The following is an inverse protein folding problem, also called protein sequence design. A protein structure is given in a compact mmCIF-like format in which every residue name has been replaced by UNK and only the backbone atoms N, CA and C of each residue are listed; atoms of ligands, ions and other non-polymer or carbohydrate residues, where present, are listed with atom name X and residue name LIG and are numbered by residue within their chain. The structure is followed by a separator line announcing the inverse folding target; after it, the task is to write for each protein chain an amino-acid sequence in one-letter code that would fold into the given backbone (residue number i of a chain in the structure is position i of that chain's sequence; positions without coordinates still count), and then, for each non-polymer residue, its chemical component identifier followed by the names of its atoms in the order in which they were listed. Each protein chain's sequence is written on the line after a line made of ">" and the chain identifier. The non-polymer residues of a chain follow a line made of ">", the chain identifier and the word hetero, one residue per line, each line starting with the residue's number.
data_IF_594290849871
#
_entry.id   IF_594290849871
#
_cell.length_a   1.000
_cell.length_b   1.000
_cell.length_c   1.000
_cell.angle_alpha   90.00
_cell.angle_beta   90.00
_cell.angle_gamma   90.00
#
_symmetry.space_group_name_H-M   'P 1'
#
loop_
_entity.id
_entity.type
_entity.pdbx_description
1 polymer ?
#
# COMPACT_ATOMS: atom_id res chain seq x y z
N UNK A 1 20.30 26.79 -37.60
CA UNK A 1 20.55 26.82 -36.52
C UNK A 1 19.93 27.63 -35.61
N UNK A 2 19.04 27.42 -34.82
CA UNK A 2 17.96 27.90 -33.20
C UNK A 2 17.64 26.64 -32.46
N UNK A 3 18.60 26.61 -31.46
CA UNK A 3 18.59 25.72 -30.31
C UNK A 3 17.05 26.22 -29.25
N UNK A 4 15.83 24.94 -29.61
CA UNK A 4 15.24 25.10 -28.82
C UNK A 4 15.41 24.17 -27.28
N UNK A 5 16.21 24.48 -26.51
CA UNK A 5 17.12 23.76 -25.56
C UNK A 5 15.27 24.06 -23.81
N UNK A 6 14.55 23.05 -24.20
CA UNK A 6 14.80 22.42 -22.09
C UNK A 6 14.23 23.68 -21.33
N UNK A 7 12.92 24.42 -21.67
CA UNK A 7 12.03 25.02 -20.25
C UNK A 7 10.98 23.63 -19.53
N UNK A 8 11.21 22.56 -19.60
CA UNK A 8 10.30 21.94 -18.47
C UNK A 8 10.16 22.49 -17.36
N UNK A 9 8.88 23.28 -17.41
CA UNK A 9 8.29 24.07 -16.00
C UNK A 9 9.09 23.20 -14.82
N UNK A 10 10.00 23.99 -13.71
CA UNK A 10 10.07 23.95 -12.63
C UNK A 10 9.06 23.73 -11.82
N UNK A 11 8.18 24.69 -12.13
CA UNK A 11 6.74 24.58 -11.03
C UNK A 11 6.17 23.19 -11.47
N UNK A 12 6.06 22.70 -12.72
CA UNK A 12 5.34 21.40 -12.47
C UNK A 12 6.04 20.07 -12.00
N UNK A 13 7.68 20.55 -11.60
CA UNK A 13 7.94 19.31 -11.16
C UNK A 13 7.82 19.68 -9.36
N UNK A 14 7.69 20.52 -8.86
CA UNK A 14 7.55 21.22 -7.46
C UNK A 14 5.86 20.58 -7.14
N UNK A 15 4.95 21.34 -7.95
CA UNK A 15 3.49 20.52 -7.96
C UNK A 15 3.73 18.43 -7.98
N UNK A 16 4.14 18.12 -8.98
CA UNK A 16 4.57 16.78 -9.03
C UNK A 16 5.02 16.25 -7.98
N UNK A 17 6.01 16.68 -7.22
CA UNK A 17 6.18 16.69 -6.02
C UNK A 17 5.38 16.31 -4.95
N UNK A 18 4.74 17.63 -4.57
CA UNK A 18 4.07 17.78 -3.63
C UNK A 18 2.32 17.10 -3.97
N UNK A 19 2.27 16.43 -5.24
CA UNK A 19 1.10 15.66 -5.28
C UNK A 19 1.83 14.41 -4.96
N UNK A 20 2.96 13.84 -4.95
CA UNK A 20 3.40 12.46 -4.50
C UNK A 20 3.30 12.49 -3.28
N UNK A 21 4.02 13.57 -2.09
CA UNK A 21 4.01 13.30 -0.80
C UNK A 21 2.93 13.21 -0.10
N UNK A 22 1.56 14.17 -0.32
CA UNK A 22 0.24 14.04 -0.51
C UNK A 22 -0.29 12.48 -0.44
N UNK A 23 0.00 12.06 -1.80
CA UNK A 23 -0.60 10.86 -2.23
C UNK A 23 -0.21 9.52 -0.93
N UNK A 24 1.23 9.62 -0.73
CA UNK A 24 2.20 9.01 0.03
C UNK A 24 1.85 9.09 1.74
N UNK A 25 1.26 10.13 2.11
CA UNK A 25 0.89 10.92 3.57
C UNK A 25 -0.53 10.18 3.75
N UNK A 26 -1.44 9.99 2.34
CA UNK A 26 -2.78 9.33 2.88
C UNK A 26 -2.59 8.17 3.31
N UNK A 27 -1.87 7.65 2.26
CA UNK A 27 -1.62 5.93 2.07
C UNK A 27 -1.47 5.51 3.06
N UNK A 28 0.08 5.55 3.70
CA UNK A 28 0.04 5.62 4.97
C UNK A 28 -0.50 5.66 6.31
N UNK A 29 -1.10 6.81 6.28
CA UNK A 29 -2.04 7.48 7.41
C UNK A 29 -3.36 6.27 7.63
N UNK A 30 -4.06 6.12 6.15
CA UNK A 30 -5.17 5.10 5.94
C UNK A 30 -4.99 3.48 6.36
N UNK A 31 -3.52 3.15 6.41
CA UNK A 31 -3.17 2.03 6.87
C UNK A 31 -3.07 2.01 7.83
N UNK A 32 -2.30 3.29 8.67
CA UNK A 32 -1.94 3.23 10.46
C UNK A 32 -2.92 3.79 11.94
N UNK A 33 -3.97 4.18 10.88
CA UNK A 33 -4.87 4.74 11.56
C UNK A 33 -5.78 3.67 12.65
N UNK A 34 -5.90 2.69 12.20
CA UNK A 34 -6.93 1.38 12.08
C UNK A 34 -5.64 0.25 12.86
N UNK A 35 -4.54 0.51 12.52
CA UNK A 35 -3.64 -0.82 13.46
C UNK A 35 -3.91 -0.40 15.11
N UNK A 36 -3.94 0.18 16.02
CA UNK A 36 -3.75 -0.17 17.13
C UNK A 36 -5.18 -0.62 17.68
N UNK A 37 -6.17 -0.46 16.94
CA UNK A 37 -7.71 -0.83 17.83
C UNK A 37 -7.86 -2.22 17.07
N UNK A 38 -7.27 -2.63 15.39
CA UNK A 38 -7.09 -4.11 15.28
C UNK A 38 -7.41 -4.97 15.98
N UNK A 39 -6.32 -5.10 16.85
CA UNK A 39 -5.80 -6.35 17.69
C UNK A 39 -7.21 -6.47 19.10
N UNK A 40 -7.63 -5.46 19.54
CA UNK A 40 -8.58 -5.16 19.98
C UNK A 40 -10.07 -5.55 19.75
N UNK A 41 -10.05 -5.26 18.92
CA UNK A 41 -11.66 -5.69 17.65
C UNK A 41 -10.98 -7.51 17.62
N UNK A 42 -10.30 -7.57 17.19
CA UNK A 42 -9.92 -9.25 17.20
C UNK A 42 -9.95 -10.24 18.17
N UNK A 43 -9.86 -9.65 19.61
CA UNK A 43 -9.83 -9.74 20.62
C UNK A 43 -11.25 -10.13 20.95
N UNK A 44 -12.55 -9.28 20.71
CA UNK A 44 -13.78 -9.25 21.12
C UNK A 44 -14.25 -10.40 20.31
N UNK A 45 -13.66 -10.80 19.01
CA UNK A 45 -14.41 -11.53 18.05
C UNK A 45 -13.97 -13.20 18.17
N UNK A 46 -12.44 -13.43 18.88
CA UNK A 46 -12.22 -14.42 18.59
C UNK A 46 -11.60 -14.98 20.26
N UNK A 47 -11.25 -16.19 21.05
CA UNK A 47 -11.42 -16.95 21.93
C UNK A 47 -10.12 -17.34 21.59
N UNK A 48 -9.49 -17.65 20.62
CA UNK A 48 -8.18 -18.21 20.73
C UNK A 48 -7.27 -16.83 19.99
N UNK A 49 -6.20 -16.45 20.91
CA UNK A 49 -4.70 -15.10 20.74
C UNK A 49 -4.02 -15.60 19.43
N UNK A 50 -4.50 -17.15 19.11
CA UNK A 50 -3.48 -17.12 17.83
C UNK A 50 -3.82 -16.60 16.88
N UNK A 51 -5.08 -16.96 16.27
CA UNK A 51 -5.55 -16.15 15.53
C UNK A 51 -5.62 -14.41 15.06
N UNK A 52 -5.33 -13.52 16.16
CA UNK A 52 -4.97 -12.19 16.58
C UNK A 52 -3.36 -12.33 15.73
N UNK A 53 -2.81 -13.28 15.91
CA UNK A 53 -1.94 -13.03 15.67
C UNK A 53 -1.36 -13.82 14.03
N UNK A 54 -2.17 -14.84 13.69
CA UNK A 54 -2.08 -14.70 12.41
C UNK A 54 -3.15 -14.02 11.36
N UNK A 55 -3.60 -13.03 11.58
CA UNK A 55 -4.61 -12.01 10.99
C UNK A 55 -3.57 -10.69 11.05
N UNK A 56 -2.50 -10.35 11.90
CA UNK A 56 -1.77 -9.68 12.01
C UNK A 56 -0.84 -10.05 11.30
N UNK A 57 0.04 -10.82 10.94
CA UNK A 57 1.22 -11.46 10.39
C UNK A 57 0.90 -11.23 9.18
N UNK A 58 -0.66 -11.83 8.53
CA UNK A 58 -0.78 -11.78 6.89
C UNK A 58 -0.34 -10.64 6.25
N UNK A 59 -0.72 -9.74 6.87
CA UNK A 59 -0.43 -8.57 5.99
C UNK A 59 1.51 -8.48 5.81
N UNK A 60 2.10 -8.64 7.04
CA UNK A 60 3.99 -8.95 6.55
C UNK A 60 4.48 -9.63 5.94
N UNK A 61 3.38 -10.57 5.62
CA UNK A 61 3.66 -12.23 5.21
C UNK A 61 3.47 -11.43 3.70
N UNK A 62 2.29 -10.99 3.27
CA UNK A 62 2.14 -10.70 1.84
C UNK A 62 2.60 -9.62 1.27
N UNK A 63 3.31 -8.73 2.33
CA UNK A 63 4.00 -7.34 2.23
C UNK A 63 5.53 -7.95 1.47
N UNK A 64 5.87 -9.43 2.23
CA UNK A 64 7.29 -9.69 1.98
C UNK A 64 7.14 -10.43 1.09
N UNK A 65 6.57 -11.46 0.51
CA UNK A 65 5.98 -11.97 -0.53
C UNK A 65 6.02 -11.08 -2.03
N UNK A 66 5.49 -10.05 -2.08
CA UNK A 66 5.07 -8.96 -2.95
C UNK A 66 6.41 -8.56 -3.43
N UNK A 67 7.26 -8.37 -2.38
CA UNK A 67 8.18 -7.16 -2.48
C UNK A 67 9.52 -7.73 -3.51
N UNK A 68 9.50 -9.08 -3.56
CA UNK A 68 10.86 -9.60 -4.11
C UNK A 68 10.09 -9.95 -5.75
N UNK A 69 9.03 -10.05 -6.19
CA UNK A 69 8.80 -10.62 -7.56
C UNK A 69 8.69 -8.84 -8.07
N UNK A 70 7.85 -7.74 -6.84
CA UNK A 70 8.02 -6.36 -7.47
C UNK A 70 9.20 -5.73 -7.91
N UNK A 71 10.09 -5.97 -7.52
CA UNK A 71 11.31 -5.33 -7.24
C UNK A 71 12.10 -5.99 -8.64
N UNK A 72 11.98 -6.98 -8.98
CA UNK A 72 12.37 -7.46 -10.65
C UNK A 72 11.33 -7.02 -11.40
N UNK A 73 10.35 -6.93 -11.54
CA UNK A 73 9.52 -6.23 -12.00
C UNK A 73 9.66 -4.84 -12.48
N UNK A 74 9.79 -4.32 -11.28
CA UNK A 74 9.91 -2.84 -11.94
C UNK A 74 10.98 -2.40 -12.42
N UNK A 75 12.42 -2.81 -12.24
CA UNK A 75 13.51 -3.54 -12.86
C UNK A 75 13.75 -3.53 -14.48
N UNK A 76 12.61 -4.61 -14.66
CA UNK A 76 12.31 -4.70 -15.85
C UNK A 76 11.30 -3.65 -16.51
N UNK A 77 10.34 -2.94 -16.48
CA UNK A 77 9.47 -2.17 -16.75
C UNK A 77 9.50 -1.13 -16.86
N UNK A 78 10.87 -0.18 -16.14
CA UNK A 78 11.24 0.90 -16.25
C UNK A 78 10.53 1.84 -16.48
N UNK A 79 8.57 2.08 -16.09
CA UNK A 79 7.74 2.86 -15.91
C UNK A 79 7.01 2.93 -14.35
N UNK A 80 7.55 4.15 -13.64
CA UNK A 80 7.11 3.83 -12.24
C UNK A 80 5.78 4.31 -11.92
N UNK A 81 4.86 5.25 -12.88
CA UNK A 81 3.32 5.69 -12.64
C UNK A 81 2.30 4.59 -12.38
N UNK A 82 2.43 3.73 -13.28
CA UNK A 82 1.06 2.56 -12.84
C UNK A 82 1.02 1.77 -11.93
N UNK A 83 2.43 1.05 -11.59
CA UNK A 83 2.33 0.78 -10.25
C UNK A 83 1.60 1.69 -8.98
N UNK A 84 1.89 2.53 -8.95
CA UNK A 84 1.59 3.49 -7.75
C UNK A 84 0.09 3.62 -8.26
N UNK A 85 -0.74 3.72 -9.25
CA UNK A 85 -1.52 3.73 -8.97
C UNK A 85 -2.63 2.28 -8.59
N UNK A 86 -1.97 1.20 -8.91
CA UNK A 86 -2.32 -0.16 -8.82
C UNK A 86 -2.43 -0.25 -7.03
N UNK A 87 -1.24 0.11 -6.82
CA UNK A 87 -0.63 0.03 -4.98
C UNK A 87 -2.14 0.69 -4.79
N UNK A 88 -2.07 1.86 -5.03
CA UNK A 88 -3.50 3.16 -4.14
C UNK A 88 -4.87 2.28 -4.32
N UNK A 89 -4.71 1.99 -5.61
CA UNK A 89 -6.47 0.91 -5.69
C UNK A 89 -6.49 -0.35 -4.88
N UNK A 90 -5.33 -1.47 -5.16
CA UNK A 90 -5.34 -2.55 -4.34
C UNK A 90 -5.51 -1.97 -2.47
N UNK A 91 -5.12 -0.72 -2.20
CA UNK A 91 -4.68 -0.13 -1.00
C UNK A 91 -6.22 -0.05 -0.38
N UNK A 92 -7.16 1.06 -1.41
CA UNK A 92 -8.39 1.43 -0.76
C UNK A 92 -9.13 0.11 -0.88
N UNK A 93 -8.87 -0.90 -1.45
CA UNK A 93 -9.94 -2.13 -1.90
C UNK A 93 -9.72 -2.70 -0.54
N UNK A 94 -8.49 -3.19 -0.37
CA UNK A 94 -8.14 -3.64 1.22
C UNK A 94 -9.04 -3.05 2.36
N UNK A 95 -8.30 -1.78 2.30
CA UNK A 95 -9.19 -1.00 3.52
C UNK A 95 -10.74 -0.70 2.96
N UNK A 96 -11.81 -0.86 2.40
CA UNK A 96 -12.64 -1.12 2.30
C UNK A 96 -13.03 -2.18 2.71
N UNK A 97 -12.44 -3.45 2.24
CA UNK A 97 -12.86 -4.73 2.70
C UNK A 97 -12.88 -4.84 4.54
N UNK A 98 -11.84 -4.35 4.93
CA UNK A 98 -11.36 -3.87 6.36
C UNK A 98 -12.80 -3.11 7.12
N UNK A 99 -13.50 -2.64 6.34
CA UNK A 99 -14.46 -1.68 6.83
C UNK A 99 -15.76 -2.61 7.00
N UNK A 100 -16.13 -3.31 5.71
CA UNK A 100 -17.19 -3.98 5.64
C UNK A 100 -17.11 -5.08 6.24
N UNK A 101 -16.23 -5.86 6.43
CA UNK A 101 -16.56 -7.61 6.53
C UNK A 101 -16.01 -7.23 8.55
N UNK A 102 -17.13 -8.35 8.95
CA UNK A 102 -17.14 -8.29 10.38
C UNK A 102 -16.95 -9.46 10.84
N UNK A 103 -16.38 -10.64 9.99
CA UNK A 103 -15.86 -11.84 10.05
C UNK A 103 -14.23 -12.18 10.03
N UNK A 104 -13.54 -13.06 10.69
CA UNK A 104 -12.05 -13.44 10.88
C UNK A 104 -11.90 -13.15 9.72
N UNK A 105 -11.97 -14.37 8.41
CA UNK A 105 -11.82 -14.42 7.28
C UNK A 105 -11.63 -13.04 6.13
N UNK A 106 -12.90 -12.26 6.48
CA UNK A 106 -13.09 -11.29 5.54
C UNK A 106 -11.72 -10.28 6.10
N UNK A 107 -11.31 -9.68 7.52
CA UNK A 107 -10.57 -9.42 8.23
C UNK A 107 -8.86 -9.44 7.70
N UNK A 108 -8.87 -11.09 7.40
CA UNK A 108 -7.97 -11.51 7.22
C UNK A 108 -7.20 -11.38 5.94
N UNK A 109 -8.45 -11.50 5.00
CA UNK A 109 -8.36 -11.13 2.95
C UNK A 109 -7.94 -9.53 3.06
N UNK A 110 -8.92 -8.79 4.01
CA UNK A 110 -8.30 -7.46 3.61
C UNK A 110 -6.92 -7.09 4.01
N UNK A 111 -6.54 -7.72 5.33
CA UNK A 111 -5.04 -7.72 5.69
C UNK A 111 -3.70 -7.89 4.39
N UNK A 112 -4.23 -9.38 4.12
CA UNK A 112 -3.57 -9.94 2.70
C UNK A 112 -3.59 -8.88 1.64
N UNK A 113 -4.47 -8.41 1.15
CA UNK A 113 -4.58 -7.38 0.17
C UNK A 113 -4.06 -6.21 0.33
N UNK A 114 -4.02 -5.07 1.59
CA UNK A 114 -3.13 -4.52 1.95
C UNK A 114 -1.69 -4.52 2.31
N UNK A 115 -1.64 -5.61 2.29
CA UNK A 115 0.68 -5.89 2.65
C UNK A 115 0.61 -5.99 1.29
N UNK A 116 -0.08 -6.93 0.16
CA UNK A 116 0.24 -6.75 -1.26
C UNK A 116 0.76 -5.22 -1.81
N UNK A 117 -0.38 -4.57 -1.38
CA UNK A 117 -0.46 -3.21 -1.72
C UNK A 117 0.45 -2.32 -1.20
N UNK A 118 1.20 -2.60 0.14
CA UNK A 118 2.67 -2.52 1.00
C UNK A 118 3.69 -2.23 0.08
N UNK A 119 3.36 -3.69 -0.10
CA UNK A 119 4.75 -4.52 -0.87
C UNK A 119 4.99 -3.39 -2.56
N UNK A 120 4.09 -2.59 -3.04
CA UNK A 120 4.00 -2.05 -4.53
C UNK A 120 4.88 -0.82 -4.54
N UNK A 121 4.53 -0.47 -2.68
CA UNK A 121 5.46 1.04 -2.33
C UNK A 121 6.86 1.09 -2.68
N UNK A 122 7.81 -0.07 -2.57
CA UNK A 122 9.04 -0.25 -2.95
C UNK A 122 9.67 0.53 -4.19
N UNK A 123 8.78 0.07 -5.15
CA UNK A 123 8.60 0.73 -6.82
C UNK A 123 9.20 2.02 -6.51
N UNK A 124 9.02 2.66 -5.58
CA UNK A 124 8.76 4.54 -5.63
C UNK A 124 9.98 4.56 -5.54
N UNK A 125 11.01 3.81 -4.24
CA UNK A 125 12.56 3.85 -3.83
C UNK A 125 13.27 3.93 -4.91
N UNK A 126 13.37 2.49 -5.41
CA UNK A 126 13.76 2.15 -6.38
C UNK A 126 13.71 2.57 -8.04
#
# INVERSE_FOLDING_TARGET
>A
MQNTTGTWSVTNRKAAIGLYALAVFFFWGSQYIYLPTLPTYLQSKVIDLSWVGFVLSMYGLWQALVRIPLGIAADWWGRRKPFLIVGLALGAWGAWILGTSNDLIGLTLGRAITGVSTGVWVVLVV
#
